data_IF_423539333012
#
_entry.id   IF_423539333012
#
_cell.length_a   1.000
_cell.length_b   1.000
_cell.length_c   1.000
_cell.angle_alpha   90.00
_cell.angle_beta   90.00
_cell.angle_gamma   90.00
#
_symmetry.space_group_name_H-M   'P 1'
#
loop_
_entity.id
_entity.type
_entity.pdbx_description
1 polymer ?
#
# COMPACT_ATOMS: atom_id res chain seq x y z
N UNK A 1 -19.12 1.04 -31.19
CA UNK A 1 -19.26 -0.39 -30.58
C UNK A 1 -18.73 0.32 -29.35
N UNK A 2 -19.13 0.25 -28.33
CA UNK A 2 -19.16 0.93 -26.86
C UNK A 2 -17.95 -0.32 -26.09
N UNK A 3 -17.48 0.69 -25.71
CA UNK A 3 -15.68 0.14 -25.30
C UNK A 3 -15.99 -0.81 -24.03
N UNK A 4 -16.03 -1.76 -23.74
CA UNK A 4 -16.62 -2.44 -22.76
C UNK A 4 -15.51 -2.70 -21.66
N UNK A 5 -14.94 -1.92 -21.40
CA UNK A 5 -14.12 -1.76 -20.17
C UNK A 5 -13.43 -0.50 -19.69
N UNK A 6 -14.14 0.56 -19.32
CA UNK A 6 -13.95 2.09 -19.29
C UNK A 6 -12.72 1.83 -17.72
N UNK A 7 -13.03 0.86 -16.52
CA UNK A 7 -12.13 0.81 -15.46
C UNK A 7 -11.06 0.50 -15.57
N UNK A 8 -10.72 0.81 -14.73
CA UNK A 8 -8.52 1.85 -14.53
C UNK A 8 -8.29 0.28 -13.82
N UNK A 9 -7.44 -0.47 -14.73
CA UNK A 9 -7.12 -1.74 -13.95
C UNK A 9 -5.20 -0.92 -13.01
N UNK A 10 -5.28 -1.96 -12.12
CA UNK A 10 -4.19 -1.39 -10.92
C UNK A 10 -3.22 -2.29 -11.04
N UNK A 11 -2.22 -2.23 -11.01
CA UNK A 11 -0.65 -3.21 -11.17
C UNK A 11 -0.93 -3.72 -9.68
N UNK A 12 -0.91 -4.84 -9.03
CA UNK A 12 -0.57 -5.20 -7.73
C UNK A 12 0.64 -5.17 -7.34
N UNK A 13 1.16 -5.35 -6.25
CA UNK A 13 2.83 -5.19 -5.52
C UNK A 13 3.08 -6.99 -5.35
N UNK A 14 4.22 -6.71 -5.95
CA UNK A 14 5.07 -8.55 -5.15
C UNK A 14 5.78 -8.36 -4.05
N UNK A 15 5.11 -9.01 -3.10
CA UNK A 15 5.69 -9.48 -2.01
C UNK A 15 7.70 -10.10 -2.04
N UNK A 16 8.40 -9.53 -1.67
CA UNK A 16 9.55 -10.06 -1.40
C UNK A 16 10.12 -10.48 0.20
N UNK A 17 10.36 -11.54 0.73
CA UNK A 17 10.90 -11.44 2.19
C UNK A 17 12.33 -12.23 2.46
N UNK A 18 13.11 -11.20 2.84
CA UNK A 18 14.70 -11.52 2.67
C UNK A 18 14.57 -12.71 3.73
N UNK A 19 15.97 -13.08 3.83
CA UNK A 19 16.46 -14.37 5.01
C UNK A 19 16.08 -14.23 5.89
N UNK A 20 16.57 -12.82 7.00
CA UNK A 20 16.63 -12.73 7.85
C UNK A 20 15.58 -12.44 8.51
N UNK A 21 14.35 -12.16 7.84
CA UNK A 21 12.83 -11.91 8.53
C UNK A 21 12.28 -13.48 8.98
N UNK A 22 12.62 -14.34 8.38
CA UNK A 22 12.48 -16.00 8.97
C UNK A 22 13.54 -16.06 9.93
N UNK A 23 14.59 -15.79 9.61
CA UNK A 23 14.74 -16.33 11.82
C UNK A 23 14.92 -15.45 12.42
N UNK A 24 14.70 -13.94 12.32
CA UNK A 24 13.92 -13.31 13.21
C UNK A 24 12.46 -13.70 13.40
N UNK A 25 11.65 -14.37 12.51
CA UNK A 25 10.21 -14.81 12.82
C UNK A 25 10.59 -16.26 14.18
N UNK A 26 11.58 -16.73 13.53
CA UNK A 26 11.11 -18.10 14.66
C UNK A 26 11.43 -18.13 15.46
N UNK A 27 12.26 -16.64 16.06
CA UNK A 27 13.42 -16.52 17.38
C UNK A 27 11.66 -15.75 18.04
N UNK A 28 10.95 -14.75 17.42
CA UNK A 28 9.65 -14.32 18.23
C UNK A 28 8.80 -15.52 18.58
N UNK A 29 8.56 -16.08 17.82
CA UNK A 29 7.39 -17.42 17.72
C UNK A 29 8.19 -18.18 18.69
N UNK A 30 9.21 -18.54 19.01
CA UNK A 30 10.07 -19.47 19.96
C UNK A 30 9.95 -18.66 21.51
N UNK A 31 10.24 -17.75 21.32
CA UNK A 31 10.79 -17.01 22.51
C UNK A 31 9.68 -16.04 23.17
N UNK A 32 9.01 -15.13 21.94
CA UNK A 32 8.11 -14.34 22.71
C UNK A 32 6.75 -14.73 22.36
N UNK A 33 6.14 -15.19 21.07
CA UNK A 33 4.82 -15.75 20.73
C UNK A 33 4.38 -16.66 21.40
N UNK A 34 5.23 -17.54 21.52
CA UNK A 34 4.93 -19.59 21.92
C UNK A 34 3.76 -19.69 21.38
N UNK A 35 2.37 -19.98 22.64
CA UNK A 35 1.47 -20.45 21.97
C UNK A 35 0.43 -19.32 21.23
N UNK A 36 0.59 -18.23 21.57
CA UNK A 36 0.17 -17.37 20.94
C UNK A 36 -0.12 -17.26 19.63
N UNK A 37 -1.41 -16.88 19.25
CA UNK A 37 -1.62 -16.74 17.82
C UNK A 37 -2.40 -14.86 17.65
N UNK A 38 -2.26 -14.55 18.33
CA UNK A 38 -2.31 -12.55 18.70
C UNK A 38 -1.46 -12.18 16.72
N UNK A 39 -2.45 -10.80 16.87
CA UNK A 39 -1.96 -9.92 15.71
C UNK A 39 -0.45 -9.63 15.92
N UNK A 40 0.04 -9.34 14.70
CA UNK A 40 1.60 -9.11 15.35
C UNK A 40 1.72 -7.64 14.04
N UNK A 41 2.07 -6.54 14.75
CA UNK A 41 2.77 -5.66 13.79
C UNK A 41 3.98 -5.65 13.09
N UNK A 42 3.81 -5.72 11.77
CA UNK A 42 4.62 -5.89 10.98
C UNK A 42 5.53 -4.31 10.22
N UNK A 43 6.49 -3.69 9.91
CA UNK A 43 6.56 -2.84 8.96
C UNK A 43 7.63 -3.50 7.68
N UNK A 44 7.11 -2.79 6.40
CA UNK A 44 8.05 -3.07 5.71
C UNK A 44 8.15 -1.94 4.88
N UNK A 45 9.45 -2.08 3.69
CA UNK A 45 9.74 -0.96 2.50
C UNK A 45 9.14 -1.12 0.86
N UNK A 46 8.94 0.12 0.43
CA UNK A 46 8.78 -0.40 -0.94
C UNK A 46 9.77 -0.11 -1.51
N UNK A 47 10.57 -1.11 -2.37
CA UNK A 47 11.49 -0.81 -3.36
C UNK A 47 11.01 -0.64 -4.72
N UNK A 48 10.92 0.22 -5.38
CA UNK A 48 10.66 0.52 -6.61
C UNK A 48 12.22 1.01 -7.94
N UNK A 49 12.79 1.16 -7.46
CA UNK A 49 14.46 0.52 -8.31
C UNK A 49 14.16 -0.27 -9.24
N UNK A 50 13.82 0.05 -10.66
CA UNK A 50 14.12 -0.45 -11.77
C UNK A 50 12.79 -1.61 -12.06
N UNK A 51 11.69 -1.72 -11.39
CA UNK A 51 10.86 -2.54 -11.53
C UNK A 51 9.17 -2.40 -12.29
N UNK A 52 8.96 -2.91 -13.17
CA UNK A 52 7.62 -2.98 -14.18
C UNK A 52 6.38 -2.76 -12.97
N UNK A 53 6.98 -2.91 -11.66
CA UNK A 53 5.72 -3.25 -9.94
C UNK A 53 5.87 -2.75 -9.34
N UNK A 54 5.72 -2.00 -8.00
CA UNK A 54 6.32 -2.00 -6.41
C UNK A 54 6.19 -3.48 -5.75
N UNK A 55 7.39 -3.42 -5.35
CA UNK A 55 7.91 -4.71 -4.72
C UNK A 55 7.76 -4.20 -3.24
N UNK A 56 7.38 -4.77 -2.47
CA UNK A 56 7.14 -4.52 -0.81
C UNK A 56 8.01 -5.73 -0.32
N UNK A 57 9.24 -5.27 0.72
CA UNK A 57 10.50 -5.68 0.43
C UNK A 57 9.87 -6.12 2.57
N UNK A 58 10.01 -7.30 2.91
CA UNK A 58 10.06 -7.40 4.00
C UNK A 58 11.61 -7.98 4.83
N UNK A 59 12.14 -7.60 5.39
CA UNK A 59 14.04 -8.17 6.34
C UNK A 59 13.03 -8.12 7.73
N UNK A 60 14.28 -8.58 8.56
CA UNK A 60 14.33 -8.99 10.06
C UNK A 60 13.86 -7.30 11.08
N UNK A 61 13.71 -6.04 10.39
CA UNK A 61 13.45 -4.65 10.60
C UNK A 61 11.81 -4.89 10.65
N UNK A 62 11.22 -6.08 10.37
CA UNK A 62 10.09 -5.71 9.89
C UNK A 62 9.78 -5.49 11.27
N UNK A 63 10.41 -6.78 12.58
CA UNK A 63 9.43 -7.30 13.86
C UNK A 63 9.76 -5.60 14.78
N UNK A 64 10.80 -4.24 13.92
CA UNK A 64 10.99 -3.59 15.18
C UNK A 64 9.78 -2.57 15.74
N UNK A 65 9.83 -1.58 16.75
CA UNK A 65 8.42 -1.17 17.48
C UNK A 65 8.13 -0.21 16.36
N UNK A 66 8.80 0.25 15.41
CA UNK A 66 9.10 1.83 14.37
C UNK A 66 9.63 1.28 13.42
N UNK A 67 9.12 2.13 11.99
CA UNK A 67 9.95 1.82 10.98
C UNK A 67 11.21 2.21 10.63
N UNK A 68 12.18 1.43 10.08
CA UNK A 68 13.53 2.07 9.85
C UNK A 68 13.37 2.83 8.53
N UNK A 69 14.26 4.22 9.14
CA UNK A 69 13.71 5.48 7.95
C UNK A 69 15.25 4.80 7.57
N UNK A 70 14.83 4.60 5.68
CA UNK A 70 15.83 4.40 4.56
C UNK A 70 15.88 5.22 4.30
N UNK A 71 17.09 5.98 3.90
CA UNK A 71 16.65 6.75 2.77
C UNK A 71 16.57 6.55 1.40
N UNK A 72 15.60 7.28 0.66
CA UNK A 72 14.81 6.88 -0.92
C UNK A 72 13.64 5.65 -0.89
N UNK A 73 13.06 5.03 0.71
CA UNK A 73 12.76 4.04 0.65
C UNK A 73 11.21 4.68 1.59
N UNK A 74 10.30 4.39 1.66
CA UNK A 74 9.22 4.11 1.50
C UNK A 74 8.35 3.30 2.93
N UNK A 75 8.14 3.56 4.10
CA UNK A 75 8.04 2.04 4.98
C UNK A 75 6.32 1.64 4.16
N UNK A 76 6.04 0.79 5.21
CA UNK A 76 4.36 0.02 4.79
C UNK A 76 4.44 -0.42 6.23
N UNK A 77 3.00 -0.59 6.46
CA UNK A 77 2.43 -1.14 8.02
C UNK A 77 1.59 -2.01 7.48
N UNK A 78 2.08 -3.79 8.49
CA UNK A 78 1.42 -5.13 8.20
C UNK A 78 0.59 -5.22 9.77
N UNK A 79 0.26 -6.54 9.50
CA UNK A 79 -0.17 -7.55 10.42
C UNK A 79 0.05 -8.90 9.90
N UNK A 80 0.77 -9.31 10.75
CA UNK A 80 1.15 -10.53 10.81
C UNK A 80 0.12 -11.27 11.49
N UNK A 81 -0.41 -12.84 11.16
CA UNK A 81 -1.46 -13.62 11.04
C UNK A 81 -0.91 -14.73 11.56
N UNK A 82 0.08 -15.36 12.23
CA UNK A 82 0.33 -16.62 12.12
C UNK A 82 -0.66 -17.33 12.82
N UNK A 83 -0.64 -18.73 12.31
CA UNK A 83 -1.41 -20.02 13.34
C UNK A 83 -0.41 -21.11 13.63
N UNK A 84 -1.13 -21.70 14.49
CA UNK A 84 0.24 -22.65 15.55
C UNK A 84 0.03 -23.99 14.35
N UNK A 85 -0.98 -24.27 14.06
CA UNK A 85 -1.10 -25.73 12.95
C UNK A 85 -1.45 -25.44 11.79
N UNK A 86 -1.13 -26.81 10.67
CA UNK A 86 -1.20 -26.01 9.49
C UNK A 86 -2.62 -26.61 9.02
N UNK A 87 -3.42 -27.43 9.94
CA UNK A 87 -4.39 -27.50 9.80
C UNK A 87 -5.33 -26.37 9.89
N UNK A 88 -5.25 -25.57 11.06
CA UNK A 88 -6.05 -23.72 11.00
C UNK A 88 -5.58 -23.28 10.04
N UNK A 89 -4.53 -23.20 9.59
CA UNK A 89 -3.67 -22.51 8.31
C UNK A 89 -4.73 -22.80 7.19
N UNK A 90 -4.83 -23.94 6.51
CA UNK A 90 -5.73 -24.66 5.77
C UNK A 90 -7.25 -24.07 5.80
N UNK A 91 -7.92 -24.39 6.97
CA UNK A 91 -9.33 -24.60 7.06
C UNK A 91 -9.61 -22.76 7.12
N UNK A 92 -8.41 -21.76 8.15
CA UNK A 92 -9.06 -20.60 7.53
C UNK A 92 -9.92 -19.94 6.61
N UNK A 93 -10.65 -19.38 6.68
CA UNK A 93 -11.54 -18.61 5.96
C UNK A 93 -10.95 -16.84 5.50
N UNK A 94 -10.29 -17.10 4.48
CA UNK A 94 -9.39 -15.89 3.57
C UNK A 94 -9.83 -14.90 3.63
N UNK A 95 -11.34 -15.30 2.99
CA UNK A 95 -12.22 -13.43 2.54
C UNK A 95 -12.75 -13.09 3.96
N UNK A 96 -13.12 -13.75 5.15
CA UNK A 96 -13.32 -13.70 6.67
C UNK A 96 -12.15 -12.87 6.94
N UNK A 97 -11.17 -13.53 7.02
CA UNK A 97 -9.92 -13.30 7.46
C UNK A 97 -9.13 -11.58 7.05
N UNK A 98 -9.27 -11.53 5.88
CA UNK A 98 -9.24 -10.67 4.52
C UNK A 98 -9.84 -9.32 5.76
N UNK A 99 -11.01 -9.42 5.48
CA UNK A 99 -12.49 -8.33 5.99
C UNK A 99 -12.21 -8.26 7.44
N UNK A 100 -11.92 -8.91 8.14
CA UNK A 100 -12.00 -8.87 9.89
C UNK A 100 -10.44 -7.83 10.19
N UNK A 101 -9.64 -8.10 9.62
CA UNK A 101 -8.54 -7.62 9.99
C UNK A 101 -7.96 -6.20 8.66
N UNK A 102 -8.37 -6.23 7.67
CA UNK A 102 -8.70 -4.94 7.47
C UNK A 102 -9.81 -4.08 7.93
N UNK A 103 -10.63 -4.61 8.32
CA UNK A 103 -11.54 -3.55 9.23
C UNK A 103 -11.30 -2.94 10.36
N UNK A 104 -10.05 -4.07 11.13
CA UNK A 104 -9.66 -3.52 12.23
C UNK A 104 -9.21 -2.34 12.12
N UNK A 105 -7.68 -2.12 11.07
CA UNK A 105 -6.83 -1.56 10.71
C UNK A 105 -7.23 -0.11 10.49
N UNK A 106 -8.50 -0.28 9.58
CA UNK A 106 -8.94 0.84 9.40
C UNK A 106 -9.93 1.72 10.92
N UNK A 107 -10.79 0.95 11.35
CA UNK A 107 -10.74 1.36 12.14
C UNK A 107 -9.95 2.19 13.58
N UNK A 108 -8.87 1.78 13.61
CA UNK A 108 -7.90 2.30 14.39
C UNK A 108 -6.83 3.61 13.29
N UNK A 109 -7.21 3.25 12.56
CA UNK A 109 -6.98 4.56 11.32
C UNK A 109 -7.74 5.84 11.56
N UNK A 110 -9.03 5.44 11.33
CA UNK A 110 -10.13 6.74 11.58
C UNK A 110 -9.77 6.86 13.12
N UNK A 111 -9.68 6.00 13.75
CA UNK A 111 -9.73 6.22 15.28
C UNK A 111 -8.90 8.19 15.56
N UNK A 112 -7.64 8.29 14.96
CA UNK A 112 -7.09 9.20 15.25
C UNK A 112 -7.80 10.55 13.88
N UNK A 113 -7.14 11.40 14.90
CA UNK A 113 -7.96 12.84 14.39
C UNK A 113 -7.45 13.05 12.90
N UNK A 114 -6.61 12.29 11.93
CA UNK A 114 -5.93 12.23 11.27
C UNK A 114 -4.51 11.30 11.18
N UNK A 115 -4.20 10.87 9.72
CA UNK A 115 -3.23 10.32 9.65
C UNK A 115 -1.58 10.86 10.02
N UNK A 116 -0.77 10.17 10.83
CA UNK A 116 0.55 10.87 11.64
C UNK A 116 1.49 10.70 9.76
N UNK A 117 1.47 9.84 9.00
CA UNK A 117 1.68 9.83 8.09
C UNK A 117 1.42 8.72 6.69
N UNK A 118 1.25 9.46 5.69
CA UNK A 118 0.61 8.72 4.01
C UNK A 118 1.30 7.25 3.98
N UNK A 119 2.28 6.66 4.46
CA UNK A 119 2.90 5.70 4.23
C UNK A 119 1.75 4.73 5.18
N UNK A 120 0.99 5.00 6.38
CA UNK A 120 -0.05 4.19 7.10
C UNK A 120 -0.86 3.70 5.69
N UNK A 121 -1.44 4.44 4.99
CA UNK A 121 -1.92 3.56 3.94
C UNK A 121 -1.56 3.05 2.95
N UNK A 122 -0.22 2.34 2.85
CA UNK A 122 0.17 1.24 2.20
C UNK A 122 0.15 0.15 3.23
N UNK A 123 -0.92 -0.49 3.26
CA UNK A 123 -1.43 -1.61 4.04
C UNK A 123 -1.07 -3.54 3.94
N UNK A 124 -0.50 -4.41 4.47
CA UNK A 124 -0.49 -5.65 3.82
C UNK A 124 -0.74 -6.50 4.83
N UNK A 125 -1.02 -7.79 4.84
CA UNK A 125 -1.30 -8.75 5.86
C UNK A 125 -0.87 -9.77 5.30
N UNK A 126 0.52 -10.15 6.43
CA UNK A 126 0.73 -11.78 6.54
C UNK A 126 0.22 -12.68 6.89
N UNK A 127 -0.44 -14.09 6.07
CA UNK A 127 -1.20 -14.98 6.52
C UNK A 127 -0.40 -16.01 6.73
N UNK A 128 0.33 -16.76 7.70
CA UNK A 128 1.23 -17.60 7.59
C UNK A 128 1.28 -18.51 8.50
N UNK A 129 1.96 -19.75 8.76
CA UNK A 129 1.98 -20.91 9.42
C UNK A 129 3.62 -21.17 9.02
N UNK A 130 3.84 -21.68 10.91
CA UNK A 130 5.57 -21.96 10.69
C UNK A 130 5.54 -22.92 11.12
N UNK A 131 6.24 -23.97 10.20
CA UNK A 131 6.75 -25.36 10.85
C UNK A 131 8.06 -24.92 11.30
N UNK A 132 8.31 -25.17 12.90
CA UNK A 132 9.56 -24.64 13.60
C UNK A 132 10.55 -25.81 13.87
N UNK A 133 9.71 -27.15 13.52
CA UNK A 133 10.66 -28.38 13.54
C UNK A 133 11.43 -28.42 12.43
N UNK A 134 10.91 -28.08 10.99
CA UNK A 134 11.11 -28.37 9.94
C UNK A 134 11.51 -27.59 9.23
N UNK A 135 11.78 -26.01 9.91
CA UNK A 135 11.95 -24.96 9.12
C UNK A 135 11.23 -24.61 7.75
N UNK A 136 10.03 -25.25 7.52
CA UNK A 136 9.38 -24.79 6.63
C UNK A 136 7.93 -23.88 6.95
N UNK A 137 7.79 -22.82 5.87
CA UNK A 137 7.41 -21.21 6.35
C UNK A 137 5.93 -21.50 4.62
N UNK A 138 4.79 -21.49 5.62
CA UNK A 138 3.40 -21.67 4.84
C UNK A 138 3.00 -20.03 4.40
N UNK A 139 3.27 -19.18 3.56
CA UNK A 139 2.58 -17.74 3.63
C UNK A 139 2.02 -17.30 2.55
N UNK A 140 1.65 -16.21 3.18
CA UNK A 140 0.25 -15.58 2.26
C UNK A 140 0.25 -13.77 1.75
N UNK A 141 0.53 -12.96 1.35
CA UNK A 141 0.52 -11.66 1.59
C UNK A 141 -1.21 -11.37 1.28
N UNK A 142 -2.10 -10.24 1.39
CA UNK A 142 -2.81 -9.34 0.58
C UNK A 142 -2.40 -8.18 1.03
N UNK A 143 -3.00 -7.00 0.09
CA UNK A 143 -2.55 -5.80 0.01
C UNK A 143 -4.38 -5.52 -0.64
N UNK A 144 -4.35 -5.01 1.56
CA UNK A 144 -5.81 -4.95 0.93
C UNK A 144 -6.64 -3.87 0.47
N UNK A 145 -7.51 -3.92 -0.52
CA UNK A 145 -8.49 -2.70 -0.80
C UNK A 145 -9.93 -2.57 -1.08
N UNK A 146 -10.55 -1.76 -0.76
CA UNK A 146 -12.19 -2.01 -0.82
C UNK A 146 -12.35 -2.33 -1.96
N UNK A 147 -13.38 -3.21 -2.15
CA UNK A 147 -14.10 -3.91 -3.61
C UNK A 147 -15.10 -2.92 -4.41
N UNK A 148 -15.56 -2.73 -3.08
CA UNK A 148 -16.67 -1.78 -3.90
C UNK A 148 -16.69 -0.43 -3.95
N UNK A 149 -15.67 -0.09 -4.11
CA UNK A 149 -14.41 1.45 -4.78
C UNK A 149 -13.95 1.01 -5.98
N UNK A 150 -14.55 1.23 -7.07
CA UNK A 150 -13.43 1.50 -8.41
C UNK A 150 -13.12 2.68 -9.41
N UNK A 151 -12.39 2.61 -10.18
CA UNK A 151 -12.46 3.96 -11.08
C UNK A 151 -12.54 3.81 -12.37
N UNK A 152 -13.32 4.72 -12.84
CA UNK A 152 -12.96 4.66 -14.48
C UNK A 152 -12.28 5.64 -15.32
N UNK A 153 -11.24 5.44 -16.07
CA UNK A 153 -10.50 6.23 -16.79
C UNK A 153 -11.15 7.22 -17.08
N UNK A 154 -10.56 8.67 -16.84
CA UNK A 154 -10.97 10.01 -17.66
C UNK A 154 -10.52 10.39 -18.84
N UNK A 155 -10.73 11.70 -19.49
CA UNK A 155 -10.52 11.74 -20.81
C UNK A 155 -8.91 12.22 -21.11
N UNK A 156 -7.78 12.18 -19.42
CA UNK A 156 -6.60 13.07 -19.49
C UNK A 156 -5.79 11.83 -19.56
N UNK A 157 -4.94 12.23 -19.84
CA UNK A 157 -3.57 11.10 -20.14
C UNK A 157 -2.16 11.60 -20.76
N UNK A 158 -1.35 12.47 -20.03
CA UNK A 158 -0.53 12.96 -20.34
C UNK A 158 1.28 13.03 -19.63
N UNK A 159 2.16 13.58 -20.09
CA UNK A 159 3.12 13.39 -19.34
C UNK A 159 3.05 15.04 -18.73
N UNK A 160 3.57 15.26 -17.61
CA UNK A 160 3.66 16.04 -16.60
C UNK A 160 3.82 17.37 -17.16
N UNK A 161 5.33 17.23 -17.98
CA UNK A 161 6.06 18.33 -18.85
C UNK A 161 5.10 18.79 -20.39
N UNK A 162 3.67 18.15 -20.59
CA UNK A 162 2.95 18.48 -21.60
C UNK A 162 1.84 19.72 -20.92
N UNK A 163 1.61 19.10 -19.50
CA UNK A 163 0.73 20.43 -18.77
C UNK A 163 1.27 21.30 -18.22
N UNK A 164 2.85 21.44 -17.68
CA UNK A 164 3.01 22.33 -17.16
C UNK A 164 4.17 23.13 -18.18
N UNK A 165 3.88 24.21 -18.57
CA UNK A 165 4.90 25.15 -19.37
C UNK A 165 6.35 25.14 -18.37
N UNK A 166 7.51 24.95 -19.46
CA UNK A 166 9.31 24.90 -18.40
C UNK A 166 9.31 25.51 -17.24
N UNK A 167 9.17 26.55 -17.21
CA UNK A 167 9.28 27.41 -16.07
C UNK A 167 8.14 26.81 -14.89
N UNK A 168 7.19 26.43 -14.89
CA UNK A 168 6.38 26.11 -14.24
C UNK A 168 7.02 24.61 -13.71
N UNK A 169 7.25 24.37 -14.44
CA UNK A 169 7.76 23.19 -14.00
C UNK A 169 9.08 22.86 -13.23
N UNK A 170 9.95 23.44 -13.38
CA UNK A 170 10.73 23.59 -12.84
C UNK A 170 10.90 24.15 -11.45
N UNK A 171 9.92 25.02 -10.80
CA UNK A 171 9.60 25.61 -9.86
C UNK A 171 8.85 24.55 -9.11
N UNK A 172 7.90 23.49 -9.87
CA UNK A 172 7.28 22.27 -9.48
C UNK A 172 8.51 21.71 -8.88
N UNK A 173 9.14 21.03 -9.55
CA UNK A 173 9.96 20.12 -9.18
C UNK A 173 11.25 20.92 -7.91
N UNK A 174 11.16 21.57 -7.99
CA UNK A 174 11.89 22.37 -6.48
C UNK A 174 11.05 21.97 -5.28
N UNK A 175 10.34 22.57 -5.54
CA UNK A 175 9.22 22.46 -4.47
C UNK A 175 8.46 20.77 -4.20
N UNK A 176 8.74 20.14 -4.95
CA UNK A 176 8.46 19.20 -4.86
C UNK A 176 9.50 18.11 -3.87
N UNK A 177 11.02 18.65 -4.79
CA UNK A 177 11.93 17.82 -3.43
C UNK A 177 12.19 18.09 -2.46
N UNK A 178 12.02 19.45 -2.06
CA UNK A 178 11.81 20.48 -0.50
C UNK A 178 10.73 19.81 -0.13
N UNK A 179 9.63 19.42 -0.56
CA UNK A 179 8.33 18.72 -0.02
C UNK A 179 8.59 17.51 0.37
N UNK A 180 9.54 16.74 -0.08
CA UNK A 180 9.48 15.19 0.11
C UNK A 180 10.78 15.34 1.09
N UNK A 181 11.90 16.21 0.99
CA UNK A 181 12.91 16.26 2.30
C UNK A 181 12.32 16.49 3.39
N UNK A 182 11.30 17.11 3.50
CA UNK A 182 10.58 17.43 4.87
C UNK A 182 9.52 16.99 5.49
N UNK A 183 9.38 15.96 4.51
CA UNK A 183 7.07 15.24 4.85
C UNK A 183 7.69 13.54 4.67
N UNK A 184 8.76 12.63 3.86
CA UNK A 184 8.83 11.75 3.48
C UNK A 184 7.62 11.20 3.03
N UNK A 185 6.79 12.01 2.06
CA UNK A 185 5.24 11.02 2.10
C UNK A 185 5.71 10.37 0.58
N UNK A 186 4.36 9.31 0.53
CA UNK A 186 4.56 8.98 -0.55
C UNK A 186 3.14 8.82 -1.17
N UNK A 187 1.97 9.78 -0.16
CA UNK A 187 0.82 10.53 -0.89
C UNK A 187 0.66 11.78 -0.34
N UNK A 188 0.00 12.41 -1.29
CA UNK A 188 -0.28 13.81 -1.00
C UNK A 188 -1.06 14.81 -2.28
N UNK A 189 -1.54 15.79 -1.57
CA UNK A 189 -2.08 16.54 -2.49
C UNK A 189 -1.27 17.87 -3.10
N UNK A 190 -1.25 18.32 -4.46
CA UNK A 190 -0.46 19.55 -4.90
C UNK A 190 -2.15 20.55 -5.40
N UNK A 191 -2.24 21.65 -5.00
CA UNK A 191 -3.10 22.64 -5.76
C UNK A 191 -2.57 23.56 -6.79
N UNK A 192 -2.52 23.48 -7.79
CA UNK A 192 -1.71 23.96 -8.88
C UNK A 192 -2.02 25.92 -9.07
N UNK A 193 -3.16 26.45 -8.65
CA UNK A 193 -3.69 27.64 -8.44
C UNK A 193 -2.84 27.88 -6.96
N UNK A 194 -2.93 27.82 -6.01
CA UNK A 194 -1.89 27.98 -4.76
C UNK A 194 -0.28 27.51 -5.09
N UNK A 195 0.40 26.96 -5.83
CA UNK A 195 1.76 26.42 -5.97
C UNK A 195 1.94 25.25 -4.84
N UNK A 196 0.96 24.90 -3.86
CA UNK A 196 1.54 24.09 -2.94
C UNK A 196 1.11 23.14 -2.51
N UNK A 197 1.85 22.28 -2.19
CA UNK A 197 1.54 20.60 -1.61
C UNK A 197 1.20 20.73 -0.41
N UNK A 198 0.31 19.82 0.22
CA UNK A 198 -0.06 19.77 1.50
C UNK A 198 -0.28 18.22 1.75
N UNK A 199 -0.28 18.10 2.77
CA UNK A 199 0.32 16.58 3.81
C UNK A 199 -1.01 15.99 3.73
N UNK A 200 -1.66 15.43 4.18
CA UNK A 200 -2.96 14.55 4.07
C UNK A 200 -3.23 15.07 5.11
N UNK A 201 -2.68 15.23 6.32
CA UNK A 201 -2.74 15.50 7.59
C UNK A 201 -3.12 16.74 7.54
N UNK A 202 -2.87 18.26 6.47
CA UNK A 202 -2.90 19.49 6.23
C UNK A 202 -4.93 19.48 6.19
N UNK A 203 -4.95 18.56 5.40
CA UNK A 203 -6.62 18.20 4.70
C UNK A 203 -7.64 17.67 4.79
N UNK A 204 -7.40 16.17 5.94
CA UNK A 204 -8.00 15.57 6.35
C UNK A 204 -8.16 15.31 7.43
N UNK A 205 -9.32 15.28 8.28
CA UNK A 205 -9.91 15.16 9.52
C UNK A 205 -10.60 13.95 9.63
N UNK A 206 -10.34 13.25 10.29
CA UNK A 206 -11.15 11.96 10.77
C UNK A 206 -12.84 12.10 11.39
N UNK A 207 -12.56 13.36 12.31
CA UNK A 207 -13.11 13.50 13.70
C UNK A 207 -14.82 14.56 12.15
N UNK A 208 -14.49 14.69 11.30
CA UNK A 208 -15.62 15.71 10.80
C UNK A 208 -14.80 15.35 9.42
N UNK A 209 -15.53 14.50 8.14
CA UNK A 209 -15.59 14.11 7.24
C UNK A 209 -16.09 14.94 6.12
N UNK A 210 -17.01 15.65 6.76
CA UNK A 210 -17.71 16.89 6.12
C UNK A 210 -17.28 17.98 5.78
N UNK A 211 -16.03 18.35 6.07
CA UNK A 211 -15.20 19.61 5.83
C UNK A 211 -14.00 19.18 4.81
N UNK A 212 -13.47 17.73 5.05
CA UNK A 212 -12.27 17.36 3.97
C UNK A 212 -13.06 17.67 2.41
N UNK A 213 -11.55 18.93 2.02
CA UNK A 213 -11.87 19.35 0.73
C UNK A 213 -13.08 20.10 -0.14
N UNK A 214 -13.77 20.10 1.15
CA UNK A 214 -15.07 20.90 1.04
C UNK A 214 -15.51 22.50 -0.02
N UNK A 215 -14.36 23.04 0.50
CA UNK A 215 -13.74 24.42 -0.58
C UNK A 215 -12.77 24.25 -1.35
N UNK A 216 -12.37 22.90 -1.74
CA UNK A 216 -11.42 22.74 -2.49
C UNK A 216 -12.05 22.84 -4.11
N UNK A 217 -11.03 23.47 -5.05
CA UNK A 217 -11.60 23.20 -6.26
C UNK A 217 -10.40 21.92 -7.20
N UNK A 218 -11.32 20.82 -7.08
CA UNK A 218 -11.05 19.68 -8.11
C UNK A 218 -10.49 19.92 -9.29
N UNK A 219 -10.98 21.07 -10.03
CA UNK A 219 -9.74 21.90 -11.54
C UNK A 219 -8.67 21.71 -11.33
N UNK A 220 -8.02 22.93 -10.00
CA UNK A 220 -7.02 22.60 -9.57
C UNK A 220 -6.12 21.61 -8.61
N UNK A 221 -6.80 20.65 -8.28
CA UNK A 221 -5.93 19.78 -7.03
C UNK A 221 -5.98 18.47 -7.84
N UNK A 222 -4.61 17.81 -7.54
CA UNK A 222 -4.17 16.84 -8.07
C UNK A 222 -3.49 16.15 -7.01
N UNK A 223 -4.34 14.37 -6.74
CA UNK A 223 -3.78 13.49 -5.90
C UNK A 223 -2.36 13.00 -6.18
N UNK A 224 -1.56 13.21 -5.66
CA UNK A 224 -0.23 12.76 -6.10
C UNK A 224 0.46 11.11 -5.41
N UNK A 225 0.85 10.45 -6.01
CA UNK A 225 1.68 9.39 -5.25
C UNK A 225 3.34 9.70 -6.17
N UNK A 226 4.14 8.91 -5.15
CA UNK A 226 5.48 8.78 -5.43
C UNK A 226 5.72 7.65 -5.82
N UNK A 227 5.03 7.39 -7.53
CA UNK A 227 5.53 5.74 -8.06
C UNK A 227 6.31 5.95 -9.31
N UNK A 228 7.76 5.09 -8.30
CA UNK A 228 9.13 4.90 -9.30
C UNK A 228 8.59 3.73 -10.27
N UNK A 229 7.40 2.58 -9.92
CA UNK A 229 7.31 1.47 -10.66
C UNK A 229 6.24 1.72 -11.78
N UNK A 230 6.30 2.54 -12.53
CA UNK A 230 5.49 2.74 -13.95
C UNK A 230 5.60 2.01 -14.96
N UNK A 231 4.59 1.31 -15.62
CA UNK A 231 4.30 0.49 -16.58
C UNK A 231 3.08 1.65 -17.15
N UNK A 232 2.55 1.18 -18.12
CA UNK A 232 0.78 2.24 -18.79
C UNK A 232 -0.32 2.38 -17.71
N UNK A 233 -0.36 1.75 -16.65
CA UNK A 233 -1.40 1.33 -15.64
C UNK A 233 -0.82 1.58 -13.63
N UNK A 234 -2.00 2.75 -13.48
CA UNK A 234 -1.34 2.86 -11.89
C UNK A 234 -0.93 1.75 -11.17
N UNK A 235 -0.52 1.86 -10.20
CA UNK A 235 0.14 0.82 -8.98
C UNK A 235 -1.25 0.76 -7.82
N UNK A 236 -1.05 -0.11 -7.56
CA UNK A 236 -1.87 -0.79 -6.35
C UNK A 236 -2.12 0.21 -5.51
N UNK A 237 -1.31 0.53 -5.26
CA UNK A 237 -0.99 1.69 -3.60
C UNK A 237 -1.94 2.96 -3.78
N UNK A 238 -1.68 3.56 -5.05
CA UNK A 238 -2.84 4.47 -5.76
C UNK A 238 -3.76 4.12 -5.17
N UNK A 239 -4.28 2.92 -5.57
CA UNK A 239 -5.12 2.17 -5.07
C UNK A 239 -5.71 2.34 -3.62
N UNK A 240 -4.91 1.69 -2.79
CA UNK A 240 -5.25 2.10 -1.72
C UNK A 240 -5.64 3.46 -1.02
N UNK A 241 -4.27 4.18 -1.27
CA UNK A 241 -4.86 5.91 -1.36
C UNK A 241 -5.84 6.70 -1.68
N UNK A 242 -6.44 5.87 -3.15
CA UNK A 242 -7.68 6.73 -3.80
C UNK A 242 -8.78 6.09 -2.55
N UNK A 243 -8.47 4.68 -2.39
CA UNK A 243 -9.84 4.39 -1.67
C UNK A 243 -10.36 4.77 -0.07
N UNK A 244 -8.87 5.27 0.74
CA UNK A 244 -8.87 5.98 1.49
C UNK A 244 -9.49 7.31 1.41
N UNK A 245 -9.29 8.18 0.24
CA UNK A 245 -9.92 9.23 0.18
C UNK A 245 -11.24 8.83 -0.09
N UNK A 246 -11.47 7.89 -1.50
CA UNK A 246 -12.92 7.84 -0.99
C UNK A 246 -14.42 7.99 0.18
N UNK A 247 -13.28 7.25 1.01
CA UNK A 247 -13.76 6.80 2.50
C UNK A 247 -13.89 8.56 3.02
N UNK A 248 -12.46 9.19 3.47
CA UNK A 248 -12.93 10.16 4.00
C UNK A 248 -13.21 11.35 3.32
N UNK A 249 -13.39 11.63 2.06
CA UNK A 249 -13.99 12.39 1.32
C UNK A 249 -15.38 11.79 0.63
N UNK A 250 -16.24 11.65 1.03
CA UNK A 250 -17.68 11.21 0.38
C UNK A 250 -17.83 11.96 -0.95
N UNK A 251 -17.87 13.46 -0.37
CA UNK A 251 -18.12 14.90 -1.47
C UNK A 251 -17.51 14.44 -2.59
N UNK A 252 -16.49 14.01 -2.82
CA UNK A 252 -15.78 13.80 -4.23
C UNK A 252 -16.20 12.55 -4.52
N UNK A 253 -16.69 11.48 -4.41
CA UNK A 253 -17.09 10.48 -4.95
C UNK A 253 -18.30 10.78 -6.17
N UNK A 254 -18.06 10.03 -6.94
CA UNK A 254 -18.85 10.14 -8.46
C UNK A 254 -18.07 11.59 -9.09
N UNK A 255 -17.09 11.94 -8.59
CA UNK A 255 -16.63 12.92 -9.03
C UNK A 255 -15.07 12.74 -10.10
N UNK A 256 -14.86 13.55 -11.03
CA UNK A 256 -13.56 13.49 -11.65
C UNK A 256 -12.88 13.82 -11.07
N UNK A 257 -11.58 13.02 -10.16
CA UNK A 257 -10.06 13.97 -9.78
C UNK A 257 -9.35 13.85 -11.00
N UNK A 258 -8.18 14.91 -10.73
CA UNK A 258 -6.85 14.43 -11.06
C UNK A 258 -6.15 14.18 -10.44
N UNK A 259 -4.61 13.48 -11.14
CA UNK A 259 -4.00 12.48 -10.18
C UNK A 259 -2.92 12.47 -10.90
N UNK A 260 -2.00 12.89 -10.34
CA UNK A 260 -0.04 12.56 -10.84
C UNK A 260 0.84 11.42 -10.16
N UNK A 261 1.36 10.66 -11.22
CA UNK A 261 2.23 9.82 -10.68
C UNK A 261 3.44 10.32 -11.01
N UNK A 262 4.83 10.65 -9.87
CA UNK A 262 4.88 11.59 -9.83
C UNK A 262 6.69 10.17 -9.75
N UNK A 263 7.55 10.50 -10.63
CA UNK A 263 8.80 9.82 -10.95
C UNK A 263 10.06 10.50 -10.37
N UNK A 264 11.19 10.13 -10.45
CA UNK A 264 12.69 10.32 -10.15
C UNK A 264 12.90 11.41 -11.17
N UNK A 265 12.40 11.58 -12.72
CA UNK A 265 12.39 12.36 -13.60
C UNK A 265 10.40 13.52 -13.47
N UNK A 266 11.00 14.66 -12.98
CA UNK A 266 9.81 15.18 -12.83
C UNK A 266 8.91 15.46 -14.35
N UNK A 267 9.65 15.69 -14.97
CA UNK A 267 9.28 16.13 -16.88
C UNK A 267 8.45 14.13 -17.37
N UNK A 268 9.10 13.37 -16.53
CA UNK A 268 8.40 12.37 -17.43
C UNK A 268 6.94 11.21 -16.35
N UNK A 269 7.14 12.57 -15.69
CA UNK A 269 5.74 12.24 -14.78
C UNK A 269 4.52 12.04 -15.35
N UNK A 270 3.59 11.10 -14.84
CA UNK A 270 2.09 10.86 -15.72
C UNK A 270 0.84 11.92 -14.63
N UNK A 271 0.05 12.32 -15.75
CA UNK A 271 -0.91 13.59 -15.03
C UNK A 271 -1.83 12.24 -16.40
N UNK A 272 -3.26 12.35 -14.91
CA UNK A 272 -4.27 11.95 -15.90
C UNK A 272 -5.25 11.67 -14.71
N UNK A 273 -6.99 11.75 -15.47
CA UNK A 273 -8.23 11.64 -14.71
C UNK A 273 -8.60 10.74 -14.28
N UNK A 274 -9.38 10.58 -12.95
CA UNK A 274 -9.93 8.74 -12.94
C UNK A 274 -11.20 9.32 -12.50
N UNK A 275 -12.37 9.05 -12.67
CA UNK A 275 -13.56 9.33 -12.07
C UNK A 275 -13.83 8.22 -10.70
N UNK A 276 -14.17 8.28 -9.48
CA UNK A 276 -14.71 7.55 -8.68
C UNK A 276 -15.48 6.98 -8.68
N UNK A 277 -15.75 6.06 -9.03
CA UNK A 277 -17.40 5.37 -8.20
C UNK A 277 -16.91 4.50 -7.22
N UNK A 278 -18.78 4.12 -6.45
CA UNK A 278 -18.87 3.04 -5.60
C UNK A 278 -20.44 2.94 -6.15
N UNK A 279 -20.10 1.61 -5.72
CA UNK A 279 -21.93 1.04 -5.58
C UNK A 279 -22.28 1.01 -4.19
N UNK A 280 -21.68 0.84 -3.50
CA UNK A 280 -22.43 1.40 -1.91
C UNK A 280 -20.87 1.57 -0.94
N UNK A 281 -20.73 2.54 -0.58
CA UNK A 281 -19.64 2.93 0.54
C UNK A 281 -20.43 2.79 1.82
N UNK A 282 -20.72 1.44 2.37
CA UNK A 282 -21.27 0.80 3.74
C UNK A 282 -20.13 0.98 4.27
N UNK A 283 -19.48 2.23 4.89
CA UNK A 283 -18.86 2.24 5.80
C UNK A 283 -18.88 1.44 7.15
N UNK A 284 -20.15 0.93 7.43
CA UNK A 284 -20.41 -0.13 8.67
C UNK A 284 -19.59 -1.37 8.08
N UNK A 285 -19.64 -1.69 7.09
CA UNK A 285 -19.11 -3.54 6.71
C UNK A 285 -18.65 -3.42 5.12
N UNK A 286 -17.77 -2.56 5.39
CA UNK A 286 -16.42 -2.76 3.61
C UNK A 286 -15.84 -4.06 3.12
N UNK A 287 -16.12 -4.69 2.24
CA UNK A 287 -15.67 -5.46 1.46
C UNK A 287 -14.40 -5.48 0.50
N UNK A 288 -13.57 -6.41 0.89
CA UNK A 288 -12.31 -6.48 0.87
C UNK A 288 -11.52 -7.21 -0.16
N UNK A 289 -10.84 -6.85 -1.38
CA UNK A 289 -10.35 -7.99 -1.33
C UNK A 289 -8.69 -7.47 -1.70
N UNK A 290 -7.30 -8.55 -2.57
CA UNK A 290 -5.94 -8.38 -2.76
C UNK A 290 -5.27 -9.19 -2.27
N UNK A 291 -5.65 -10.62 -1.84
CA UNK A 291 -4.49 -11.51 -1.83
C UNK A 291 -3.96 -11.48 -3.13
N UNK A 292 -2.84 -11.54 -2.85
CA UNK A 292 -1.47 -11.55 -3.70
C UNK A 292 -1.77 -12.86 -4.89
N UNK A 293 -1.85 -12.98 -5.98
CA UNK A 293 -1.09 -14.03 -6.91
C UNK A 293 0.12 -14.88 -6.75
N UNK A 294 0.16 -16.00 -6.89
CA UNK A 294 1.33 -16.66 -7.00
C UNK A 294 1.35 -17.63 -8.53
N UNK A 295 2.18 -16.98 -9.14
CA UNK A 295 2.29 -17.56 -10.78
C UNK A 295 0.82 -17.30 -11.58
N UNK A 296 -0.11 -16.16 -11.15
CA UNK A 296 -0.92 -16.16 -11.77
C UNK A 296 -2.63 -16.86 -10.96
N UNK A 297 -2.25 -17.73 -9.88
CA UNK A 297 -2.97 -18.46 -9.08
C UNK A 297 -3.14 -17.83 -7.84
N UNK A 298 -4.28 -17.53 -6.77
CA UNK A 298 -4.72 -17.79 -5.57
C UNK A 298 -4.31 -18.14 -4.46
N UNK A 299 -2.69 -18.75 -4.72
CA UNK A 299 -2.51 -19.77 -3.41
C UNK A 299 -1.63 -19.02 -2.66
N UNK A 300 -1.29 -19.81 -1.99
CA UNK A 300 0.03 -19.54 -0.59
C UNK A 300 1.71 -20.04 -1.66
N UNK A 301 2.46 -19.28 -1.05
CA UNK A 301 3.52 -19.69 -1.22
C UNK A 301 4.42 -20.43 -0.10
N UNK A 302 5.26 -21.15 -0.30
CA UNK A 302 6.25 -22.13 0.62
C UNK A 302 7.61 -21.71 0.91
N UNK A 303 8.19 -21.44 1.86
CA UNK A 303 9.76 -21.54 1.86
C UNK A 303 10.41 -22.74 2.52
N UNK A 304 11.56 -23.24 2.07
CA UNK A 304 12.10 -23.99 3.02
C UNK A 304 13.55 -23.62 3.22
N UNK A 305 13.32 -23.20 4.64
CA UNK A 305 15.11 -22.65 5.64
C UNK A 305 15.57 -23.80 6.05
N UNK A 306 15.18 -24.84 5.75
CA UNK A 306 15.85 -26.49 6.59
C UNK A 306 17.76 -26.17 6.35
N UNK A 307 17.99 -26.17 5.27
CA UNK A 307 19.69 -25.99 4.81
C UNK A 307 20.08 -25.00 5.82
N UNK A 308 19.52 -23.50 5.63
CA UNK A 308 19.72 -22.78 6.32
C UNK A 308 19.79 -22.18 8.01
N UNK A 309 18.63 -22.64 8.59
CA UNK A 309 18.22 -22.65 9.75
C UNK A 309 18.84 -24.12 10.66
N UNK A 310 18.85 -25.04 10.08
CA UNK A 310 19.23 -26.36 10.83
C UNK A 310 20.36 -26.61 11.03
N UNK A 311 21.14 -26.40 12.69
CA UNK A 311 22.73 -26.45 12.47
C UNK A 311 23.20 -27.90 12.09
N UNK A 312 22.14 -29.34 11.97
CA UNK A 312 22.95 -30.47 11.66
C UNK A 312 23.23 -29.89 10.10
N UNK A 313 22.01 -29.83 8.65
CA UNK A 313 22.39 -29.35 7.45
C UNK A 313 23.47 -28.23 7.23
N UNK A 314 23.58 -27.60 8.13
CA UNK A 314 24.69 -26.57 8.05
C UNK A 314 26.43 -27.11 7.90
N UNK A 315 26.76 -28.13 8.56
CA UNK A 315 27.47 -28.77 8.54
C UNK A 315 27.58 -29.67 7.83
N UNK A 316 26.77 -30.13 6.94
CA UNK A 316 26.93 -31.29 5.39
C UNK A 316 26.96 -30.69 4.51
N UNK A 317 26.73 -29.19 4.24
CA UNK A 317 27.10 -28.56 3.35
C UNK A 317 28.28 -27.84 2.77
N UNK A 318 29.25 -28.20 3.63
CA UNK A 318 30.71 -27.55 3.29
C UNK A 318 31.28 -28.98 2.69
#
# INVERSE_FOLDING_TARGET
>A
MENKNSNVKFIPPKSFVHLDFWFKFADVKLNVDKLSDAPRHLFASINSTSSTQPVIEIDCTGFNSQPTDKMGMFPCHGILINKNTKEEFINTNKSKLLTDVSNHYYAQLFSKKTLENSSELVFFILFSFADLKTHKYLYWFAFPVFRDVFFKKGQTYTLLSSKFQRDKLFSFELQFKMFLEKSNELFFVYNSKESRFYRLSEIINHEDLSKNLKSVDLNYTFFCCTDLCFDKDPSWLLRQFLGYIAMSCPQITQKTINCICLKNNVASSIVFTLEIQSTDLNLEKPLWVGWETNNGRLIPRSVDMSKIMDPLKRCRGQ
#
